data_IF_348107959546
#
_entry.id   IF_348107959546
#
_cell.length_a   1.000
_cell.length_b   1.000
_cell.length_c   1.000
_cell.angle_alpha   90.00
_cell.angle_beta   90.00
_cell.angle_gamma   90.00
#
_symmetry.space_group_name_H-M   'P 1'
#
loop_
_entity.id
_entity.type
_entity.pdbx_description
1 polymer ?
#
# COMPACT_ATOMS: atom_id res chain seq x y z
N UNK A 1 65.90 43.02 9.88
CA UNK A 1 64.71 42.34 10.87
C UNK A 1 63.70 42.59 9.55
N UNK A 2 63.65 41.46 8.42
CA UNK A 2 62.95 41.49 7.21
C UNK A 2 61.58 40.39 7.74
N UNK A 3 60.36 40.73 7.97
CA UNK A 3 58.93 40.90 7.80
C UNK A 3 58.55 40.15 6.56
N UNK A 4 58.50 38.76 6.61
CA UNK A 4 57.90 38.01 5.59
C UNK A 4 56.56 37.91 6.04
N UNK A 5 55.28 38.59 5.07
CA UNK A 5 53.94 38.71 4.98
C UNK A 5 53.99 37.23 4.24
N UNK A 6 52.99 36.56 4.78
CA UNK A 6 52.36 34.72 4.67
C UNK A 6 50.89 35.71 3.87
N UNK A 7 50.95 35.63 2.78
CA UNK A 7 49.14 35.69 2.01
C UNK A 7 49.01 34.67 1.86
N UNK A 8 47.93 33.94 2.91
CA UNK A 8 47.23 32.61 2.57
C UNK A 8 45.59 33.14 1.88
N UNK A 9 46.36 32.36 0.54
CA UNK A 9 45.01 32.45 -0.59
C UNK A 9 44.03 31.61 -0.05
N UNK A 10 43.00 31.81 0.28
CA UNK A 10 42.17 30.85 0.58
C UNK A 10 41.29 30.50 -0.48
N UNK A 11 41.33 29.70 -1.47
CA UNK A 11 40.85 29.48 -2.37
C UNK A 11 39.29 28.61 -2.00
N UNK A 12 38.34 29.56 -2.08
CA UNK A 12 36.58 29.16 -2.32
C UNK A 12 36.27 27.87 -3.37
N UNK A 13 36.29 26.69 -3.09
CA UNK A 13 36.32 25.92 -3.88
C UNK A 13 34.66 25.70 -3.91
N UNK A 14 33.70 26.55 -4.70
CA UNK A 14 32.60 26.64 -4.86
C UNK A 14 31.92 25.37 -5.62
N UNK A 15 31.52 24.65 -4.78
CA UNK A 15 31.08 23.22 -5.44
C UNK A 15 29.64 23.49 -5.74
N UNK A 16 29.59 23.43 -7.25
CA UNK A 16 28.01 23.64 -7.77
C UNK A 16 27.13 22.41 -6.92
N UNK A 17 26.41 23.59 -5.91
CA UNK A 17 25.22 22.02 -5.27
C UNK A 17 24.26 21.88 -6.19
N UNK A 18 24.63 21.05 -7.32
CA UNK A 18 23.53 20.19 -7.76
C UNK A 18 22.58 19.98 -6.90
N UNK A 19 21.78 20.90 -6.75
CA UNK A 19 20.05 20.35 -6.70
C UNK A 19 19.34 19.31 -7.87
N UNK A 20 19.35 18.24 -6.67
CA UNK A 20 18.67 17.00 -7.35
C UNK A 20 17.21 17.65 -6.90
N UNK A 21 16.54 18.69 -8.23
CA UNK A 21 15.57 18.51 -8.21
C UNK A 21 14.43 17.18 -8.75
N UNK A 22 14.18 16.83 -7.79
CA UNK A 22 13.17 15.79 -7.90
C UNK A 22 12.36 16.09 -9.20
N UNK A 23 11.84 15.53 -10.60
CA UNK A 23 11.37 15.71 -11.23
C UNK A 23 9.82 15.44 -11.00
N UNK A 24 9.41 17.21 -10.58
CA UNK A 24 7.70 16.93 -10.21
C UNK A 24 7.00 16.32 -11.51
N UNK A 25 6.52 15.20 -10.95
CA UNK A 25 5.81 14.40 -11.86
C UNK A 25 4.33 14.65 -11.79
N UNK A 26 3.88 15.30 -13.10
CA UNK A 26 2.71 16.32 -13.09
C UNK A 26 1.58 15.53 -12.59
N UNK A 27 0.55 16.45 -11.77
CA UNK A 27 -0.39 15.83 -11.07
C UNK A 27 -1.44 15.87 -11.69
N UNK A 28 -2.26 14.63 -11.75
CA UNK A 28 -3.40 13.93 -12.48
C UNK A 28 -4.60 14.94 -11.53
N UNK A 29 -4.60 16.38 -12.23
CA UNK A 29 -5.81 16.71 -11.96
C UNK A 29 -6.95 15.98 -11.75
N UNK A 30 -7.69 15.20 -12.57
CA UNK A 30 -9.19 14.80 -12.27
C UNK A 30 -9.06 13.62 -10.88
N UNK A 31 -7.91 13.12 -10.47
CA UNK A 31 -7.47 12.28 -9.02
C UNK A 31 -7.26 13.57 -8.53
N UNK A 32 -6.60 14.57 -8.41
CA UNK A 32 -7.18 15.47 -7.39
C UNK A 32 -8.20 15.78 -6.75
N UNK A 33 -8.82 16.14 -7.89
CA UNK A 33 -10.46 16.25 -7.73
C UNK A 33 -11.33 15.53 -7.17
N UNK A 34 -10.92 14.41 -7.14
CA UNK A 34 -11.97 13.28 -6.59
C UNK A 34 -11.39 13.22 -5.51
N UNK A 35 -9.93 12.80 -5.03
CA UNK A 35 -9.09 12.86 -3.41
C UNK A 35 -9.78 13.93 -2.50
N UNK A 36 -9.85 15.37 -3.23
CA UNK A 36 -10.87 16.39 -2.62
C UNK A 36 -11.95 15.67 -2.17
N UNK A 37 -12.51 15.44 -2.93
CA UNK A 37 -14.40 15.14 -2.83
C UNK A 37 -14.27 13.88 -1.70
N UNK A 38 -12.98 13.18 -1.63
CA UNK A 38 -13.33 12.19 -0.05
C UNK A 38 -12.90 13.27 0.97
N UNK A 39 -11.34 13.70 0.35
CA UNK A 39 -11.24 14.61 2.22
C UNK A 39 -12.21 15.29 2.59
N UNK A 40 -13.26 15.77 1.83
CA UNK A 40 -14.45 16.40 2.00
C UNK A 40 -15.20 15.50 2.95
N UNK A 41 -15.51 13.95 2.52
CA UNK A 41 -15.78 13.38 2.85
C UNK A 41 -15.78 12.93 4.37
N UNK A 42 -14.69 12.36 4.51
CA UNK A 42 -13.98 12.47 5.56
C UNK A 42 -14.13 13.52 6.85
N UNK A 43 -13.83 15.10 6.26
CA UNK A 43 -13.92 16.11 7.70
C UNK A 43 -15.67 16.09 8.13
N UNK A 44 -16.91 15.75 6.74
CA UNK A 44 -18.31 16.07 6.64
C UNK A 44 -18.50 14.31 8.32
N UNK A 45 -17.84 13.19 7.86
CA UNK A 45 -17.96 12.34 8.63
C UNK A 45 -17.45 12.10 10.06
N UNK A 46 -16.13 13.09 10.16
CA UNK A 46 -15.83 13.22 11.91
C UNK A 46 -16.78 14.46 12.54
N UNK A 47 -17.35 14.86 12.27
CA UNK A 47 -17.95 15.90 12.75
C UNK A 47 -19.13 14.95 13.02
N UNK A 48 -19.89 14.72 12.01
CA UNK A 48 -20.80 13.73 12.59
C UNK A 48 -20.85 12.57 13.37
N UNK A 49 -19.58 12.08 13.65
CA UNK A 49 -18.58 11.13 14.35
C UNK A 49 -18.96 11.85 15.83
N UNK A 50 -18.32 13.42 16.28
CA UNK A 50 -18.07 13.88 17.38
C UNK A 50 -19.76 14.62 17.54
N UNK A 51 -20.55 14.70 17.18
CA UNK A 51 -21.82 15.22 17.48
C UNK A 51 -22.88 13.68 18.13
N UNK A 52 -22.61 12.66 17.31
CA UNK A 52 -23.15 11.54 18.08
C UNK A 52 -22.07 10.96 19.00
N UNK A 53 -21.13 11.33 18.78
CA UNK A 53 -20.48 10.86 20.81
C UNK A 53 -20.75 11.59 21.54
N UNK A 54 -21.09 12.78 21.07
CA UNK A 54 -21.65 13.67 22.41
C UNK A 54 -23.14 13.48 22.34
N UNK A 55 -23.41 13.00 21.78
CA UNK A 55 -24.90 12.65 22.43
C UNK A 55 -25.44 11.13 22.58
N UNK A 56 -23.99 10.58 23.00
CA UNK A 56 -24.20 9.46 23.61
C UNK A 56 -24.47 8.54 23.13
N UNK A 57 -24.45 8.52 21.41
CA UNK A 57 -25.28 7.71 20.32
C UNK A 57 -24.00 6.67 19.95
N UNK A 58 -23.14 5.94 21.04
CA UNK A 58 -21.84 5.29 20.77
C UNK A 58 -21.54 4.63 19.26
N UNK A 59 -22.93 3.64 18.87
CA UNK A 59 -22.75 2.99 17.88
C UNK A 59 -22.96 3.18 16.28
N UNK A 60 -23.85 4.36 16.25
CA UNK A 60 -24.05 5.15 15.28
C UNK A 60 -22.54 6.30 15.37
N UNK A 61 -21.47 6.62 15.94
CA UNK A 61 -20.87 7.28 16.00
C UNK A 61 -19.47 6.45 15.46
N UNK A 62 -19.31 4.98 16.36
CA UNK A 62 -18.42 4.26 15.72
C UNK A 62 -18.77 3.82 14.20
N UNK A 63 -19.59 3.71 13.35
CA UNK A 63 -20.22 3.56 12.09
C UNK A 63 -19.46 4.88 11.34
N UNK A 64 -20.14 6.18 11.89
CA UNK A 64 -19.28 6.91 11.00
C UNK A 64 -18.05 7.24 10.69
N UNK A 65 -17.27 6.86 12.61
CA UNK A 65 -15.65 6.92 12.40
C UNK A 65 -15.08 5.70 11.34
N UNK A 66 -15.69 4.46 10.85
CA UNK A 66 -15.28 3.69 10.46
C UNK A 66 -15.66 4.69 8.60
N UNK A 67 -16.78 4.84 8.62
CA UNK A 67 -16.46 5.83 7.16
C UNK A 67 -16.17 6.92 7.24
N UNK A 68 -15.09 7.82 8.03
CA UNK A 68 -14.33 9.00 8.23
C UNK A 68 -12.84 7.95 7.79
N UNK A 69 -12.53 6.98 8.26
CA UNK A 69 -11.17 6.06 8.16
C UNK A 69 -11.04 5.70 6.73
N UNK A 70 -12.23 5.06 6.30
CA UNK A 70 -12.12 4.61 4.52
C UNK A 70 -12.31 5.93 3.64
N UNK A 71 -13.18 7.11 4.09
CA UNK A 71 -12.79 8.21 2.82
C UNK A 71 -11.67 8.57 2.98
N UNK A 72 -10.99 8.91 4.30
CA UNK A 72 -9.67 9.64 4.61
C UNK A 72 -9.05 8.81 3.87
N UNK A 73 -8.89 7.22 4.17
CA UNK A 73 -7.39 6.06 3.14
C UNK A 73 -7.66 6.90 1.44
N UNK A 74 -9.58 6.55 1.13
CA UNK A 74 -9.55 6.85 -0.48
C UNK A 74 -9.16 8.44 -1.27
N UNK A 75 -8.51 9.47 -0.12
CA UNK A 75 -8.27 10.25 -0.51
C UNK A 75 -6.88 10.73 -0.37
N UNK A 76 -6.12 9.54 0.64
CA UNK A 76 -4.90 9.87 0.63
C UNK A 76 -4.06 8.78 -0.50
N UNK A 77 -5.14 7.54 -0.82
CA UNK A 77 -4.82 6.94 -1.95
C UNK A 77 -4.37 7.35 -3.46
N UNK A 78 -5.67 8.67 -3.57
CA UNK A 78 -5.75 9.15 -4.67
C UNK A 78 -4.33 10.44 -4.80
N UNK A 79 -4.19 11.13 -3.83
CA UNK A 79 -3.66 11.79 -3.46
C UNK A 79 -1.75 11.66 -3.49
N UNK A 80 -1.61 10.17 -3.47
CA UNK A 80 -0.20 9.67 -3.28
C UNK A 80 0.07 9.43 -5.04
N UNK A 81 -0.39 9.55 -6.36
CA UNK A 81 -0.90 9.71 -7.44
C UNK A 81 0.20 10.48 -7.77
N UNK A 82 1.57 10.49 -7.97
CA UNK A 82 2.49 11.31 -8.37
C UNK A 82 2.59 12.50 -7.27
N UNK A 83 2.86 11.79 -5.85
CA UNK A 83 3.59 12.30 -4.66
C UNK A 83 4.44 11.58 -3.66
N UNK A 84 5.43 11.77 -3.17
CA UNK A 84 5.73 11.50 -1.98
C UNK A 84 4.63 11.18 -0.96
N UNK A 85 5.44 10.00 -0.33
CA UNK A 85 3.37 9.37 0.73
C UNK A 85 3.85 9.94 1.61
N UNK A 86 4.39 10.94 2.18
CA UNK A 86 4.65 12.36 3.20
C UNK A 86 4.14 13.58 3.02
N UNK A 87 4.47 13.45 1.65
CA UNK A 87 3.37 14.76 0.71
C UNK A 87 2.07 14.78 0.36
N UNK A 88 1.65 13.34 0.44
CA UNK A 88 0.16 12.95 0.27
C UNK A 88 -0.51 13.10 1.72
N UNK A 89 0.17 12.55 2.68
CA UNK A 89 -0.17 12.75 4.04
C UNK A 89 -1.08 14.25 4.64
N UNK A 90 0.25 14.97 3.92
CA UNK A 90 0.05 16.17 4.77
C UNK A 90 -0.61 16.95 3.91
N UNK A 91 -1.05 16.80 2.44
CA UNK A 91 -2.18 17.73 1.37
C UNK A 91 -3.60 16.77 1.95
N UNK A 92 -3.78 15.76 2.14
CA UNK A 92 -4.75 15.05 2.64
C UNK A 92 -5.46 15.56 4.43
N UNK A 93 -4.59 16.00 5.01
CA UNK A 93 -4.58 15.96 6.10
C UNK A 93 -5.12 17.71 6.06
N UNK A 94 -4.33 18.23 5.08
CA UNK A 94 -4.77 19.96 5.07
C UNK A 94 -6.00 20.22 4.11
N UNK A 95 -6.28 19.02 3.71
CA UNK A 95 -7.89 19.81 3.05
C UNK A 95 -8.93 19.40 3.83
N UNK A 96 -8.55 17.68 5.06
CA UNK A 96 -9.85 17.69 5.84
C UNK A 96 -9.90 18.74 7.21
N UNK A 97 -8.97 18.89 7.24
CA UNK A 97 -9.01 20.07 8.34
C UNK A 97 -9.39 21.21 7.60
N UNK A 98 -9.24 21.96 6.41
CA UNK A 98 -9.57 23.08 5.57
C UNK A 98 -11.07 22.65 5.80
N UNK A 99 -12.07 21.43 5.01
CA UNK A 99 -12.79 21.15 5.00
C UNK A 99 -13.54 21.65 6.72
N UNK A 100 -13.46 20.82 7.32
CA UNK A 100 -14.00 20.71 8.45
C UNK A 100 -13.93 22.19 9.41
N UNK A 101 -13.00 23.00 8.82
CA UNK A 101 -13.29 24.66 9.23
C UNK A 101 -14.13 25.19 8.51
N UNK A 102 -14.46 24.88 7.16
CA UNK A 102 -15.83 25.41 6.68
C UNK A 102 -16.85 24.99 6.81
N UNK A 103 -17.58 23.49 6.98
CA UNK A 103 -18.24 22.72 7.54
C UNK A 103 -18.70 23.31 8.96
N UNK A 104 -17.62 23.69 10.17
CA UNK A 104 -17.80 24.64 11.35
C UNK A 104 -18.57 25.75 11.24
N UNK A 105 -17.97 26.50 9.97
CA UNK A 105 -18.45 28.00 9.89
C UNK A 105 -20.04 27.63 9.58
N UNK A 106 -20.46 27.05 8.60
CA UNK A 106 -21.70 26.46 7.77
C UNK A 106 -22.77 25.92 9.53
N UNK A 107 -21.94 25.74 10.22
CA UNK A 107 -23.00 25.04 11.33
C UNK A 107 -23.25 25.95 12.10
N UNK A 108 -22.13 27.26 12.17
CA UNK A 108 -22.09 28.29 13.44
C UNK A 108 -21.50 27.60 14.26
N UNK A 109 -20.49 27.28 14.54
CA UNK A 109 -19.44 26.11 15.45
C UNK A 109 -20.70 25.64 16.40
N UNK A 110 -21.93 24.99 15.64
CA UNK A 110 -22.71 24.43 16.90
C UNK A 110 -23.16 23.18 16.46
N UNK A 111 -23.08 22.02 17.50
CA UNK A 111 -23.23 20.70 17.19
C UNK A 111 -24.70 20.44 16.84
N UNK A 112 -25.95 21.42 17.38
CA UNK A 112 -27.64 21.21 17.13
C UNK A 112 -27.70 21.69 15.93
N UNK A 113 -26.74 22.12 15.22
CA UNK A 113 -26.99 22.72 13.84
C UNK A 113 -26.04 21.50 13.14
N UNK A 114 -26.03 20.04 13.41
CA UNK A 114 -25.29 19.37 12.41
C UNK A 114 -25.86 18.55 11.52
N UNK A 115 -27.87 18.82 11.53
CA UNK A 115 -28.76 18.56 10.65
C UNK A 115 -29.00 19.49 9.28
N UNK A 116 -27.79 20.58 9.36
CA UNK A 116 -27.45 21.54 8.28
C UNK A 116 -26.53 20.61 7.75
N UNK A 117 -25.49 20.20 8.59
CA UNK A 117 -24.52 19.64 7.56
C UNK A 117 -24.95 18.34 6.85
N UNK A 118 -25.62 17.38 7.58
CA UNK A 118 -26.17 15.95 7.04
C UNK A 118 -26.93 16.42 6.04
N UNK A 119 -27.86 17.51 5.55
CA UNK A 119 -28.68 17.60 4.48
C UNK A 119 -27.78 18.37 3.33
N UNK A 120 -26.96 18.86 3.26
CA UNK A 120 -26.06 19.37 2.51
C UNK A 120 -24.95 18.08 2.11
N UNK A 121 -24.68 17.50 2.88
CA UNK A 121 -23.18 16.35 2.90
C UNK A 121 -23.73 14.72 2.76
N UNK A 122 -24.52 14.32 3.51
CA UNK A 122 -24.71 13.26 3.68
C UNK A 122 -24.90 12.73 2.68
N UNK A 123 -25.51 12.96 1.35
CA UNK A 123 -26.38 12.14 0.77
C UNK A 123 -25.12 11.77 -0.56
N UNK A 124 -23.91 12.89 -0.86
CA UNK A 124 -23.62 12.92 -1.80
C UNK A 124 -22.14 11.95 -1.39
N UNK A 125 -21.74 12.35 0.14
CA UNK A 125 -20.51 11.38 0.60
C UNK A 125 -20.83 9.79 0.22
N UNK A 126 -22.77 9.64 0.99
CA UNK A 126 -22.80 8.50 1.02
C UNK A 126 -22.66 7.37 -0.65
N UNK A 127 -23.28 8.27 -1.70
CA UNK A 127 -23.33 7.89 -3.00
C UNK A 127 -21.66 7.90 -3.45
N UNK A 128 -21.11 8.67 -2.97
CA UNK A 128 -19.51 8.42 -3.11
C UNK A 128 -18.84 7.13 -3.14
N UNK A 129 -19.24 6.90 -1.03
CA UNK A 129 -18.80 5.80 -0.79
C UNK A 129 -19.31 4.76 -1.45
N UNK A 130 -20.13 4.50 -1.48
CA UNK A 130 -21.19 3.01 -2.36
C UNK A 130 -20.52 2.92 -3.70
N UNK A 131 -20.56 4.14 -4.47
CA UNK A 131 -20.44 4.15 -5.93
C UNK A 131 -19.26 4.30 -6.03
N UNK A 132 -17.92 4.12 -6.23
CA UNK A 132 -16.78 5.08 -5.90
C UNK A 132 -16.42 5.01 -7.41
N UNK A 133 -16.10 6.01 -7.70
CA UNK A 133 -15.62 6.46 -9.39
C UNK A 133 -14.41 5.09 -9.56
N UNK A 134 -14.45 4.75 -11.31
CA UNK A 134 -13.70 4.10 -11.76
C UNK A 134 -11.83 4.18 -11.09
N UNK A 135 -11.74 5.14 -11.14
CA UNK A 135 -10.40 5.14 -10.41
C UNK A 135 -9.86 5.20 -9.42
N UNK A 136 -11.09 5.12 -8.43
CA UNK A 136 -10.56 4.97 -6.94
C UNK A 136 -10.28 3.31 -6.68
N UNK A 137 -11.63 2.32 -7.86
CA UNK A 137 -11.36 1.17 -7.72
C UNK A 137 -10.25 0.77 -8.21
N UNK A 138 -9.63 1.48 -9.69
CA UNK A 138 -8.34 1.48 -9.82
C UNK A 138 -7.25 1.41 -9.24
N UNK A 139 -7.07 2.09 -8.49
CA UNK A 139 -6.37 3.02 -7.39
C UNK A 139 -6.29 2.13 -6.32
N UNK A 140 -7.28 1.23 -5.76
CA UNK A 140 -7.42 0.19 -4.41
C UNK A 140 -7.26 -0.75 -5.40
N UNK A 141 -7.53 -1.72 -6.49
CA UNK A 141 -7.13 -2.58 -6.96
C UNK A 141 -4.99 -2.66 -7.24
N UNK A 142 -4.81 -1.41 -7.24
CA UNK A 142 -3.54 -1.25 -7.80
C UNK A 142 -2.57 -1.16 -6.14
N UNK A 143 -3.08 -0.69 -5.37
CA UNK A 143 -2.78 -0.82 -3.90
C UNK A 143 -2.88 -2.00 -2.90
N UNK A 144 -4.07 -3.07 -3.15
CA UNK A 144 -4.10 -4.14 -3.30
C UNK A 144 -3.25 -5.40 -3.79
N UNK A 145 -2.74 -5.05 -5.30
CA UNK A 145 -1.35 -5.39 -5.89
C UNK A 145 -0.15 -5.29 -5.22
N UNK A 146 -0.09 -3.87 -4.89
CA UNK A 146 1.23 -3.81 -4.03
C UNK A 146 1.30 -4.41 -2.67
N UNK A 147 0.23 -4.55 -2.02
CA UNK A 147 -0.18 -5.33 -0.76
C UNK A 147 0.00 -6.56 -1.01
N UNK A 148 0.08 -7.28 -2.33
CA UNK A 148 0.13 -9.12 -2.29
C UNK A 148 0.40 -9.40 -3.68
N UNK A 149 0.63 -10.97 -3.92
CA UNK A 149 0.76 -11.38 -5.33
C UNK A 149 -0.32 -11.84 -5.62
N UNK A 150 -0.50 -12.30 -6.55
CA UNK A 150 -1.41 -13.73 -6.88
C UNK A 150 -0.86 -14.24 -7.95
N UNK A 151 -0.52 -15.54 -6.98
CA UNK A 151 0.67 -16.43 -8.19
C UNK A 151 -0.15 -17.74 -8.73
N UNK A 152 0.02 -18.40 -9.56
CA UNK A 152 -0.25 -19.44 -9.93
C UNK A 152 0.63 -20.59 -10.39
N UNK A 153 0.76 -21.33 -10.01
CA UNK A 153 1.34 -23.01 -10.28
C UNK A 153 1.74 -23.33 -11.87
N UNK A 154 3.30 -23.40 -12.48
CA UNK A 154 3.39 -23.68 -13.41
C UNK A 154 4.05 -25.17 -13.44
N UNK A 155 4.77 -25.38 -12.64
CA UNK A 155 5.92 -26.70 -12.64
C UNK A 155 5.82 -27.47 -11.00
N UNK A 156 5.73 -28.22 -10.45
CA UNK A 156 6.75 -28.53 -9.33
C UNK A 156 7.46 -29.71 -9.64
N UNK A 157 8.75 -29.31 -9.30
CA UNK A 157 9.54 -30.41 -9.32
C UNK A 157 10.32 -31.02 -8.09
N UNK A 158 10.90 -32.28 -8.45
CA UNK A 158 11.73 -32.75 -7.11
C UNK A 158 13.23 -33.11 -7.57
N UNK A 159 14.23 -33.23 -6.64
CA UNK A 159 15.42 -32.48 -6.34
C UNK A 159 15.64 -33.98 -6.16
N UNK A 160 16.02 -34.86 -7.17
CA UNK A 160 17.20 -36.35 -7.09
C UNK A 160 18.33 -36.63 -6.68
N UNK A 161 18.66 -37.83 -6.42
CA UNK A 161 19.93 -38.19 -5.83
C UNK A 161 21.04 -37.58 -6.61
N UNK A 162 21.19 -37.66 -7.92
CA UNK A 162 22.41 -37.18 -8.92
C UNK A 162 22.14 -35.81 -8.73
N UNK A 163 21.30 -34.46 -8.23
CA UNK A 163 21.25 -33.43 -8.10
C UNK A 163 20.46 -32.83 -9.02
N UNK A 164 19.34 -33.60 -9.79
CA UNK A 164 18.94 -32.86 -11.45
C UNK A 164 17.36 -33.27 -10.58
N UNK A 165 16.73 -32.18 -11.39
CA UNK A 165 15.06 -31.78 -11.69
C UNK A 165 14.33 -32.77 -12.40
N UNK A 166 13.37 -33.55 -11.61
CA UNK A 166 12.53 -34.42 -12.52
C UNK A 166 11.07 -33.99 -11.67
N UNK A 167 9.70 -34.09 -12.71
CA UNK A 167 8.58 -33.51 -12.36
C UNK A 167 8.32 -34.07 -10.73
N UNK A 168 7.66 -33.58 -9.78
CA UNK A 168 7.43 -34.44 -8.94
C UNK A 168 5.89 -34.94 -8.75
N UNK A 169 5.54 -36.36 -8.04
CA UNK A 169 4.27 -36.62 -7.90
C UNK A 169 3.13 -35.51 -7.69
N UNK A 170 3.83 -34.60 -7.04
CA UNK A 170 2.58 -33.65 -6.93
C UNK A 170 2.33 -32.45 -7.89
N UNK A 171 3.12 -32.77 -9.18
CA UNK A 171 3.34 -31.97 -10.32
C UNK A 171 0.97 -31.78 -10.56
N UNK A 172 0.86 -33.15 -11.15
CA UNK A 172 -0.82 -33.14 -11.11
C UNK A 172 -1.69 -32.15 -10.26
N UNK A 173 -1.56 -32.31 -8.98
CA UNK A 173 -2.40 -31.97 -8.43
C UNK A 173 -2.07 -30.31 -7.76
N UNK A 174 -1.26 -29.31 -8.35
CA UNK A 174 -0.72 -28.58 -7.89
C UNK A 174 -0.69 -27.46 -9.03
N UNK A 175 -0.59 -28.18 -10.33
CA UNK A 175 -0.47 -27.13 -11.54
C UNK A 175 -1.68 -26.47 -11.78
N UNK A 176 -1.47 -25.35 -12.31
CA UNK A 176 -2.87 -24.41 -12.30
C UNK A 176 -3.40 -23.59 -11.49
N UNK A 177 -3.31 -24.39 -9.85
CA UNK A 177 -3.58 -24.12 -8.99
C UNK A 177 -3.01 -22.76 -8.53
N UNK A 178 -3.86 -21.76 -8.01
CA UNK A 178 -3.43 -20.13 -7.43
C UNK A 178 -3.18 -20.25 -5.82
N UNK A 179 -2.33 -19.08 -5.67
CA UNK A 179 -2.36 -18.72 -3.97
C UNK A 179 -1.35 -17.29 -3.94
N UNK A 180 -1.86 -16.49 -3.07
CA UNK A 180 -1.66 -15.28 -2.65
C UNK A 180 -0.25 -14.89 -1.71
N UNK A 181 0.47 -13.92 -1.76
CA UNK A 181 1.57 -13.85 -1.00
C UNK A 181 1.60 -12.18 -0.32
N UNK A 182 1.84 -12.27 0.95
CA UNK A 182 1.86 -10.90 1.46
C UNK A 182 2.97 -10.02 0.85
N UNK A 183 3.04 -8.71 0.71
CA UNK A 183 4.53 -8.30 0.69
C UNK A 183 4.42 -7.43 1.88
N UNK A 184 3.74 -7.09 2.78
CA UNK A 184 4.19 -6.79 4.04
C UNK A 184 4.53 -7.60 5.38
N UNK A 185 4.34 -9.21 5.25
CA UNK A 185 4.67 -10.14 5.83
C UNK A 185 5.32 -11.38 5.45
N UNK A 186 5.11 -11.28 4.41
CA UNK A 186 5.40 -12.71 3.53
C UNK A 186 4.30 -14.12 3.34
N UNK A 187 3.73 -13.68 4.54
CA UNK A 187 2.59 -14.46 4.70
C UNK A 187 2.06 -15.44 3.32
N UNK A 188 1.84 -16.69 2.93
CA UNK A 188 1.22 -17.44 1.71
C UNK A 188 -0.26 -17.93 2.30
N UNK A 189 -1.45 -17.71 1.54
CA UNK A 189 -2.15 -17.74 1.88
C UNK A 189 -2.77 -18.59 0.12
N UNK A 190 -3.82 -20.14 0.59
CA UNK A 190 -4.49 -20.69 -1.14
C UNK A 190 -4.21 -22.16 -0.66
N UNK A 191 -4.44 -22.91 -1.48
CA UNK A 191 -4.46 -24.43 -1.74
C UNK A 191 -2.91 -25.08 -1.76
N UNK A 192 -1.80 -24.37 -2.06
CA UNK A 192 -0.52 -24.92 -2.64
C UNK A 192 0.29 -23.58 -1.72
N UNK A 193 1.57 -24.30 -1.18
CA UNK A 193 2.57 -23.85 -0.04
C UNK A 193 1.75 -22.45 1.04
N UNK A 194 0.45 -23.15 1.73
CA UNK A 194 -0.15 -22.31 2.82
C UNK A 194 1.01 -22.00 3.97
N UNK A 195 0.70 -20.89 4.91
CA UNK A 195 2.15 -21.02 5.64
C UNK A 195 1.15 -20.34 7.17
N UNK A 196 -0.09 -21.16 7.10
CA UNK A 196 -0.77 -20.91 7.95
C UNK A 196 -0.55 -21.44 9.26
N UNK A 197 -0.29 -22.66 9.13
CA UNK A 197 0.49 -23.24 10.46
C UNK A 197 2.20 -23.07 11.09
N UNK A 198 2.67 -21.90 9.80
CA UNK A 198 4.27 -21.49 10.31
C UNK A 198 3.88 -21.16 11.73
N UNK A 199 5.69 -21.20 12.74
CA UNK A 199 5.50 -20.51 13.87
C UNK A 199 5.71 -18.96 13.61
N UNK A 200 6.59 -18.68 12.39
CA UNK A 200 6.92 -17.35 11.99
C UNK A 200 6.90 -17.07 10.83
N UNK A 201 6.19 -15.83 9.95
CA UNK A 201 6.74 -15.61 8.44
C UNK A 201 7.31 -14.02 8.58
N UNK A 202 8.61 -13.97 7.41
CA UNK A 202 9.17 -12.88 7.44
C UNK A 202 9.76 -12.61 5.95
N UNK A 203 9.83 -11.37 5.77
CA UNK A 203 10.40 -10.86 4.34
C UNK A 203 11.81 -10.83 4.73
N UNK A 204 12.68 -11.27 4.16
CA UNK A 204 14.28 -11.15 3.69
C UNK A 204 14.41 -9.70 2.40
N UNK A 205 13.75 -10.28 1.39
CA UNK A 205 13.52 -9.11 0.71
C UNK A 205 12.22 -8.10 0.09
N UNK A 206 12.48 -7.28 0.17
CA UNK A 206 11.06 -6.40 -0.45
C UNK A 206 10.43 -6.53 -1.60
N UNK A 207 12.07 -6.85 -2.33
CA UNK A 207 11.65 -6.49 -4.10
C UNK A 207 11.78 -5.30 -4.38
N UNK A 208 12.52 -5.08 -5.71
CA UNK A 208 12.63 -3.66 -6.62
C UNK A 208 12.80 -3.87 -7.72
N UNK A 209 12.91 -2.87 -8.63
CA UNK A 209 13.14 -3.11 -9.91
C UNK A 209 14.87 -4.08 -10.34
N UNK A 210 15.46 -3.88 -9.56
CA UNK A 210 16.68 -4.63 -8.95
C UNK A 210 17.24 -5.86 -8.72
N UNK A 211 15.88 -5.81 -7.54
CA UNK A 211 15.83 -7.66 -6.21
C UNK A 211 15.05 -8.05 -6.38
N UNK A 212 14.69 -9.71 -6.38
CA UNK A 212 13.59 -10.27 -6.24
C UNK A 212 13.33 -9.86 -4.96
N UNK A 213 11.41 -10.44 -4.80
CA UNK A 213 11.25 -10.09 -3.54
C UNK A 213 11.62 -11.53 -2.82
N UNK A 214 11.61 -11.87 -1.41
CA UNK A 214 12.03 -13.33 -1.07
C UNK A 214 10.97 -12.86 0.61
N UNK A 215 10.95 -13.76 0.51
CA UNK A 215 10.10 -14.09 2.31
C UNK A 215 10.59 -15.80 2.70
N UNK A 216 10.64 -16.03 3.68
CA UNK A 216 10.51 -17.23 4.69
C UNK A 216 9.58 -17.53 5.80
N UNK A 217 9.22 -18.68 6.14
CA UNK A 217 8.09 -19.53 6.69
C UNK A 217 8.91 -20.34 7.44
N UNK A 218 8.95 -19.95 8.91
CA UNK A 218 9.51 -20.91 9.73
C UNK A 218 8.37 -21.59 10.47
N UNK A 219 8.55 -23.07 10.50
CA UNK A 219 7.47 -24.48 10.96
C UNK A 219 8.51 -24.63 12.06
N UNK A 220 9.49 -24.58 12.31
CA UNK A 220 10.52 -24.93 13.74
C UNK A 220 11.43 -25.95 13.15
N UNK A 221 11.51 -26.94 12.33
CA UNK A 221 12.48 -27.67 12.14
C UNK A 221 12.60 -27.97 10.61
N UNK A 222 11.75 -27.17 9.78
CA UNK A 222 11.79 -26.80 7.93
C UNK A 222 11.30 -25.33 7.89
N UNK A 223 11.67 -25.15 6.60
CA UNK A 223 11.62 -23.83 6.09
C UNK A 223 10.77 -23.90 4.35
N UNK A 224 10.14 -23.12 4.60
CA UNK A 224 9.20 -22.85 3.22
C UNK A 224 10.03 -21.39 2.75
N UNK A 225 10.86 -21.58 2.11
CA UNK A 225 11.01 -19.53 1.26
C UNK A 225 10.40 -19.60 -0.30
N UNK A 226 9.74 -18.39 -0.54
CA UNK A 226 9.92 -18.24 -2.11
C UNK A 226 10.50 -17.30 -2.29
N UNK A 227 11.16 -17.14 -3.78
CA UNK A 227 11.48 -15.98 -4.43
C UNK A 227 10.93 -15.30 -5.93
N UNK A 228 10.42 -14.04 -5.50
CA UNK A 228 9.47 -13.60 -6.90
C UNK A 228 10.49 -12.81 -7.86
N UNK A 229 10.35 -13.04 -8.37
CA UNK A 229 11.73 -12.10 -9.63
C UNK A 229 11.18 -10.87 -10.03
N UNK A 230 11.19 -9.65 -8.68
CA UNK A 230 10.44 -8.59 -9.52
C UNK A 230 11.54 -7.65 -10.29
N UNK A 231 12.80 -7.93 -10.30
CA UNK A 231 13.67 -7.43 -11.59
C UNK A 231 12.94 -7.66 -13.03
N UNK A 232 12.83 -8.93 -13.23
CA UNK A 232 11.88 -8.57 -13.93
C UNK A 232 10.90 -7.13 -15.03
N UNK A 233 11.52 -7.18 -15.97
CA UNK A 233 10.29 -6.17 -16.79
C UNK A 233 9.63 -6.98 -17.10
N UNK A 234 8.10 -6.11 -16.80
CA UNK A 234 6.49 -6.74 -16.94
C UNK A 234 5.58 -6.73 -15.84
N UNK A 235 4.58 -6.80 -15.88
CA UNK A 235 3.55 -6.67 -14.93
C UNK A 235 3.72 -8.57 -14.25
N UNK A 236 3.70 -9.32 -14.67
CA UNK A 236 3.61 -10.97 -14.46
C UNK A 236 5.09 -11.05 -14.29
N UNK A 237 5.25 -11.77 -12.93
CA UNK A 237 6.74 -12.05 -12.30
C UNK A 237 6.71 -13.92 -12.33
N UNK A 238 7.98 -14.19 -12.52
CA UNK A 238 8.24 -15.89 -12.24
C UNK A 238 8.93 -15.76 -11.02
N UNK A 239 8.31 -17.13 -10.20
CA UNK A 239 8.73 -17.33 -8.95
C UNK A 239 9.39 -18.72 -8.36
N UNK A 240 10.19 -18.73 -7.51
CA UNK A 240 10.37 -19.85 -7.34
C UNK A 240 10.05 -19.94 -5.83
N UNK A 241 9.40 -21.21 -5.40
CA UNK A 241 9.29 -21.89 -3.85
C UNK A 241 9.86 -23.01 -3.68
N UNK A 242 10.67 -22.68 -2.46
CA UNK A 242 10.77 -24.55 -1.86
C UNK A 242 9.86 -24.76 -0.77
N UNK A 243 8.93 -25.98 -1.09
CA UNK A 243 8.04 -25.86 0.10
C UNK A 243 8.33 -26.96 0.91
N UNK A 244 7.86 -27.11 2.40
CA UNK A 244 7.37 -27.92 3.11
C UNK A 244 6.77 -29.35 2.51
N UNK A 245 6.78 -30.67 2.59
CA UNK A 245 5.93 -31.20 2.49
C UNK A 245 6.02 -32.22 1.67
N UNK A 246 7.00 -32.38 0.49
CA UNK A 246 7.56 -33.49 -0.03
C UNK A 246 7.33 -32.78 -1.72
N UNK A 247 6.42 -31.54 -1.84
CA UNK A 247 6.30 -30.66 -3.16
C UNK A 247 7.46 -30.34 -3.52
N UNK A 248 9.29 -30.32 -3.00
CA UNK A 248 10.25 -29.63 -3.35
C UNK A 248 10.03 -28.34 -3.96
N UNK A 249 10.39 -28.11 -5.06
CA UNK A 249 10.61 -26.51 -5.81
C UNK A 249 9.15 -26.31 -6.50
N UNK A 250 9.05 -25.38 -6.62
CA UNK A 250 7.23 -25.06 -7.07
C UNK A 250 8.02 -24.16 -7.91
N UNK A 251 7.75 -23.93 -8.90
CA UNK A 251 7.64 -22.27 -9.88
C UNK A 251 6.21 -22.14 -10.50
N UNK A 252 6.38 -21.34 -11.36
CA UNK A 252 4.85 -20.16 -11.40
C UNK A 252 5.09 -19.16 -11.97
N UNK A 253 4.15 -18.09 -12.16
CA UNK A 253 3.94 -16.79 -12.47
C UNK A 253 3.07 -15.83 -11.60
N UNK A 254 3.40 -14.85 -11.15
CA UNK A 254 2.84 -13.90 -10.02
C UNK A 254 2.26 -12.70 -10.94
N UNK A 255 1.02 -12.30 -10.51
CA UNK A 255 0.99 -10.70 -11.01
C UNK A 255 1.00 -9.63 -9.42
#
# INVERSE_FOLDING_TARGET
MNRAVCISVFVFMVYPLISFGQEAKEINKPMENISGQYAECAAYYELVYHAMNSSNEKETADAYRQLQEKAMFYSLLLANEGRSKDLAIDVTNSRIEMYMKKMKQEANNRNENISILINKYHFGCQEAMKNPPVQVVEALNKAASDLSYTCEVIHVFSLTSDASLEFSAWEKDFKGSSFTVSRTDGKITGQVLPTLLAKSTRIINKGSKENSFKAVADFGDQYQVIEIQEFRKGEVKPFVASSMGGAGIVTGLCK
#
